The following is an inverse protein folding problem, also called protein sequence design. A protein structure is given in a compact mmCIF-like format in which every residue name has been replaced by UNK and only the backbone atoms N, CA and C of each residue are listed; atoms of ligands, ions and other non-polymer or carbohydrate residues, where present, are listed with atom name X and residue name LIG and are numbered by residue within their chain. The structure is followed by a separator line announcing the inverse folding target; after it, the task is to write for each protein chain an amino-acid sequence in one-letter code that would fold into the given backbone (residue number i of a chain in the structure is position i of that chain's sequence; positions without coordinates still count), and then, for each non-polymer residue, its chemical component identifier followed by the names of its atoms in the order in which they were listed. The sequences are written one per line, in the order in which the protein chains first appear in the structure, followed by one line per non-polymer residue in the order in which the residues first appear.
data_IF_391414757416
#
_entry.id   IF_391414757416
#
_cell.length_a   1.000
_cell.length_b   1.000
_cell.length_c   1.000
_cell.angle_alpha   90.00
_cell.angle_beta   90.00
_cell.angle_gamma   90.00
#
_symmetry.space_group_name_H-M   'P 1'
#
loop_
_entity.id
_entity.type
_entity.pdbx_description
1 polymer ?
#
# COMPACT_ATOMS: atom_id res chain seq x y z
N UNK A 1 21.46 1.63 -10.29
CA UNK A 1 20.88 1.93 -9.12
C UNK A 1 19.65 1.55 -8.56
N UNK A 2 19.87 1.64 -7.31
CA UNK A 2 17.96 1.52 -6.35
C UNK A 2 17.81 2.51 -6.34
N UNK A 3 16.57 3.30 -5.91
CA UNK A 3 15.87 3.75 -5.24
C UNK A 3 14.54 3.05 -4.83
N UNK A 4 15.30 2.64 -3.32
CA UNK A 4 14.12 1.84 -2.34
C UNK A 4 12.76 3.09 -1.90
N UNK A 5 11.45 2.45 -2.26
CA UNK A 5 10.52 2.92 -1.45
C UNK A 5 9.85 2.67 -0.49
N UNK A 6 9.95 1.72 -0.02
CA UNK A 6 9.92 0.72 0.66
C UNK A 6 10.78 0.14 1.54
N UNK A 7 10.65 -0.19 2.77
CA UNK A 7 12.49 -1.19 3.41
C UNK A 7 11.93 -1.45 4.96
N UNK A 8 10.86 -2.70 4.89
CA UNK A 8 11.02 -3.54 6.47
C UNK A 8 11.96 -3.63 6.91
N UNK A 9 12.78 -2.99 7.70
CA UNK A 9 14.72 -2.90 8.79
C UNK A 9 14.28 -4.30 9.16
N UNK A 10 13.19 -4.31 10.25
CA UNK A 10 12.51 -5.68 11.25
C UNK A 10 12.68 -6.67 10.51
N UNK A 11 12.05 -7.18 9.19
CA UNK A 11 12.36 -8.11 8.90
C UNK A 11 13.50 -8.93 8.15
N UNK A 12 14.27 -7.47 7.23
CA UNK A 12 15.59 -7.98 7.10
C UNK A 12 16.47 -8.19 7.77
N UNK A 13 16.56 -7.56 9.31
CA UNK A 13 16.95 -8.23 10.21
C UNK A 13 17.24 -9.67 10.54
N UNK A 14 15.73 -10.02 10.44
CA UNK A 14 15.25 -11.53 11.26
C UNK A 14 15.95 -12.26 10.06
N UNK A 15 15.62 -12.50 8.66
CA UNK A 15 16.16 -13.14 7.58
C UNK A 15 17.49 -13.22 7.44
N UNK A 16 18.09 -11.70 7.62
CA UNK A 16 19.56 -11.91 7.35
C UNK A 16 20.33 -13.25 8.61
N UNK A 17 19.75 -13.01 9.95
CA UNK A 17 20.28 -14.13 11.06
C UNK A 17 19.95 -15.02 10.26
N UNK A 18 19.13 -15.88 9.41
CA UNK A 18 19.29 -16.84 9.33
C UNK A 18 19.71 -17.43 7.65
N UNK A 19 19.54 -16.14 6.98
CA UNK A 19 20.00 -16.81 5.52
C UNK A 19 22.06 -16.82 5.69
N UNK A 20 22.73 -15.27 6.45
CA UNK A 20 23.70 -15.45 6.90
C UNK A 20 24.18 -16.49 8.12
N UNK A 21 23.04 -17.41 8.66
CA UNK A 21 23.55 -18.63 9.53
C UNK A 21 24.86 -19.68 8.67
N UNK A 22 25.90 -19.92 9.47
CA UNK A 22 26.82 -20.85 8.56
C UNK A 22 28.05 -19.73 7.68
N UNK A 23 27.99 -18.92 6.98
CA UNK A 23 28.42 -17.87 5.84
C UNK A 23 29.36 -16.73 6.75
N UNK A 24 28.98 -16.69 8.00
CA UNK A 24 29.00 -15.11 8.75
C UNK A 24 30.55 -14.80 9.00
N UNK A 25 31.42 -15.62 8.46
CA UNK A 25 33.07 -14.66 9.21
C UNK A 25 33.79 -14.27 7.83
N UNK A 26 33.47 -14.65 7.27
CA UNK A 26 34.13 -14.09 6.10
C UNK A 26 34.12 -12.80 5.33
N UNK A 27 33.00 -12.30 4.85
CA UNK A 27 32.22 -11.23 3.92
C UNK A 27 31.96 -9.97 4.36
N UNK A 28 31.90 -9.97 5.78
CA UNK A 28 31.78 -8.51 6.66
C UNK A 28 33.38 -8.31 6.99
N UNK A 29 34.06 -9.12 7.44
CA UNK A 29 35.54 -8.82 7.57
C UNK A 29 36.55 -8.13 6.17
N UNK A 30 36.12 -8.85 5.38
CA UNK A 30 36.85 -8.06 4.27
C UNK A 30 36.65 -7.06 3.75
N UNK A 31 35.25 -6.63 3.45
CA UNK A 31 34.61 -5.37 3.34
C UNK A 31 34.56 -4.20 4.28
N UNK A 32 34.42 -4.67 5.61
CA UNK A 32 34.03 -3.04 6.33
C UNK A 32 35.90 -2.64 6.40
N UNK A 33 36.49 -3.82 6.48
CA UNK A 33 38.32 -3.00 6.49
C UNK A 33 38.84 -2.02 5.19
N UNK A 34 37.89 -2.01 3.99
CA UNK A 34 38.49 -1.39 3.31
C UNK A 34 37.82 0.47 3.89
N UNK A 35 36.83 0.58 5.00
CA UNK A 35 36.39 1.88 5.50
C UNK A 35 36.66 2.10 7.28
N UNK A 36 37.68 0.93 7.69
CA UNK A 36 38.06 1.47 9.09
C UNK A 36 39.61 0.69 8.92
N UNK A 37 40.00 1.72 9.13
CA UNK A 37 41.43 1.39 9.92
C UNK A 37 41.46 1.71 10.73
N UNK A 38 41.08 1.26 12.11
CA UNK A 38 41.68 1.26 13.21
C UNK A 38 40.67 0.22 14.47
N UNK A 39 41.91 -0.65 15.10
CA UNK A 39 41.42 -1.56 16.59
C UNK A 39 41.12 -2.80 15.76
N UNK A 40 42.06 -3.51 15.46
CA UNK A 40 41.96 -5.33 16.17
C UNK A 40 40.85 -5.53 17.14
N UNK A 41 40.57 -6.40 17.40
CA UNK A 41 40.20 -7.39 18.82
C UNK A 41 39.50 -8.35 18.26
N UNK A 42 40.33 -9.54 19.00
CA UNK A 42 40.13 -10.82 18.81
C UNK A 42 38.71 -11.35 19.57
N UNK A 43 37.99 -12.15 18.92
CA UNK A 43 36.84 -13.12 19.24
C UNK A 43 35.69 -13.56 18.12
N UNK A 44 36.30 -14.61 18.03
CA UNK A 44 35.26 -15.14 16.72
C UNK A 44 34.23 -16.01 17.56
N UNK A 45 33.10 -15.37 17.37
CA UNK A 45 31.51 -15.65 17.40
C UNK A 45 30.43 -15.02 16.87
N UNK A 46 30.67 -14.08 16.55
CA UNK A 46 29.74 -12.92 16.71
C UNK A 46 28.98 -11.65 15.61
N UNK A 47 29.11 -12.03 14.06
CA UNK A 47 29.17 -11.38 13.22
C UNK A 47 27.69 -10.85 12.56
N UNK A 48 26.52 -11.61 13.13
CA UNK A 48 25.51 -11.64 12.54
C UNK A 48 25.51 -10.46 14.02
N UNK A 49 25.77 -10.24 15.29
CA UNK A 49 26.06 -8.94 15.85
C UNK A 49 26.17 -8.48 15.72
N UNK A 50 28.14 -8.27 14.54
CA UNK A 50 28.66 -7.00 14.35
C UNK A 50 27.52 -5.93 13.01
N UNK A 51 27.03 -7.01 12.19
CA UNK A 51 25.94 -5.85 11.42
C UNK A 51 24.80 -5.21 11.92
N UNK A 52 24.55 -6.53 12.71
CA UNK A 52 23.24 -5.59 13.66
C UNK A 52 23.74 -4.37 14.53
N UNK A 53 24.54 -4.64 15.00
CA UNK A 53 25.38 -3.53 16.32
C UNK A 53 25.96 -1.89 15.35
N UNK A 54 26.51 -2.64 14.27
CA UNK A 54 27.13 -1.17 13.38
C UNK A 54 26.08 -0.32 13.03
N UNK A 55 24.85 -0.94 12.48
CA UNK A 55 23.64 -0.51 12.13
C UNK A 55 23.23 0.27 13.08
N UNK A 56 22.92 -0.40 14.82
CA UNK A 56 22.05 0.29 15.76
C UNK A 56 23.24 1.06 16.40
N UNK A 57 24.77 1.34 16.35
CA UNK A 57 25.63 2.44 16.56
C UNK A 57 25.53 3.96 15.56
N UNK A 58 24.72 3.77 14.43
CA UNK A 58 24.77 5.11 13.81
C UNK A 58 24.07 6.36 14.80
N UNK A 59 24.97 6.97 14.49
CA UNK A 59 24.23 7.98 15.84
C UNK A 59 23.04 8.98 14.96
N UNK A 60 23.35 9.10 13.60
CA UNK A 60 22.63 9.91 12.29
C UNK A 60 21.49 9.34 11.69
N UNK A 61 20.49 9.73 11.56
CA UNK A 61 19.04 9.17 10.29
C UNK A 61 20.16 8.85 9.25
N UNK A 62 20.48 10.26 8.82
CA UNK A 62 21.19 9.68 7.17
C UNK A 62 21.97 8.42 7.15
N UNK A 63 23.13 8.37 8.28
CA UNK A 63 24.57 7.09 8.37
C UNK A 63 23.28 6.00 8.12
N UNK A 64 22.43 5.70 9.25
CA UNK A 64 21.34 4.81 9.60
C UNK A 64 20.51 4.62 8.17
N UNK A 65 20.40 5.22 7.21
CA UNK A 65 19.55 5.03 6.19
C UNK A 65 20.78 4.82 5.07
N UNK A 66 22.16 4.98 5.29
CA UNK A 66 22.76 4.82 4.16
C UNK A 66 23.27 2.99 4.73
N UNK A 67 23.58 2.73 5.38
CA UNK A 67 23.50 1.60 6.35
C UNK A 67 22.51 0.31 6.03
N UNK A 68 21.07 0.42 5.87
CA UNK A 68 20.11 -0.19 5.23
C UNK A 68 19.95 -0.42 4.13
N UNK A 69 20.60 0.37 3.34
CA UNK A 69 20.39 0.50 1.85
C UNK A 69 21.25 -0.59 1.55
N UNK A 70 22.68 -0.31 2.27
CA UNK A 70 23.88 -1.33 1.96
C UNK A 70 23.67 -2.58 2.48
N UNK A 71 22.92 -2.99 3.89
CA UNK A 71 22.85 -3.81 4.38
C UNK A 71 21.46 -5.17 3.40
N UNK A 72 21.02 -4.26 2.75
CA UNK A 72 19.94 -4.66 2.05
C UNK A 72 20.29 -5.27 1.16
N UNK A 73 21.57 -4.37 0.09
CA UNK A 73 22.10 -4.95 -1.16
C UNK A 73 23.12 -6.24 -1.14
N UNK A 74 23.56 -6.40 0.13
CA UNK A 74 24.14 -7.31 1.04
C UNK A 74 23.61 -8.77 0.55
N UNK A 75 22.21 -8.63 1.34
CA UNK A 75 21.05 -9.75 1.23
C UNK A 75 20.37 -10.10 0.15
N UNK A 76 20.19 -9.04 -0.34
CA UNK A 76 19.52 -9.41 -1.80
C UNK A 76 20.46 -10.53 -2.91
N UNK A 77 21.86 -9.92 -2.88
CA UNK A 77 23.01 -10.67 -3.56
C UNK A 77 23.12 -11.43 -2.86
N UNK A 78 23.00 -12.40 -1.75
CA UNK A 78 23.16 -13.48 -0.87
C UNK A 78 22.09 -14.48 -1.54
N UNK A 79 21.05 -14.04 -0.95
CA UNK A 79 19.58 -14.80 -1.58
C UNK A 79 20.09 -15.44 -3.11
N UNK A 80 20.44 -14.05 -4.15
CA UNK A 80 20.48 -14.00 -5.34
C UNK A 80 21.26 -15.26 -6.07
N UNK A 81 22.64 -15.15 -4.93
CA UNK A 81 23.80 -16.33 -5.11
C UNK A 81 23.11 -17.62 -4.65
N UNK A 82 22.58 -17.79 -3.85
CA UNK A 82 22.50 -19.20 -3.43
C UNK A 82 21.19 -19.81 -3.61
N UNK A 83 20.50 -18.98 -5.28
CA UNK A 83 19.31 -19.03 -6.25
C UNK A 83 17.99 -19.34 -5.24
N UNK A 84 18.39 -18.68 -4.31
CA UNK A 84 17.14 -18.61 -3.45
C UNK A 84 15.78 -17.91 -3.40
N UNK A 85 15.63 -16.90 -4.80
CA UNK A 85 15.03 -16.21 -5.52
C UNK A 85 14.33 -16.59 -6.97
N UNK A 86 12.81 -16.39 -6.87
CA UNK A 86 12.14 -16.89 -8.02
C UNK A 86 11.73 -15.33 -8.49
N UNK A 87 12.45 -15.16 -10.02
CA UNK A 87 12.00 -14.29 -10.55
C UNK A 87 10.47 -13.99 -11.16
N UNK A 88 9.93 -12.91 -10.98
CA UNK A 88 8.67 -12.96 -11.79
C UNK A 88 8.07 -11.53 -12.65
N UNK A 89 8.49 -11.63 -13.63
CA UNK A 89 8.20 -10.59 -14.46
C UNK A 89 6.90 -10.86 -16.15
N UNK A 90 6.68 -9.65 -16.82
CA UNK A 90 5.68 -9.72 -17.48
C UNK A 90 6.71 -10.77 -18.93
N UNK A 91 8.41 -10.51 -18.76
CA UNK A 91 9.16 -11.61 -19.75
C UNK A 91 9.55 -12.60 -19.29
N UNK A 92 9.01 -13.14 -18.23
CA UNK A 92 9.11 -14.49 -17.64
C UNK A 92 7.86 -15.06 -17.13
N UNK A 93 7.23 -16.06 -18.46
CA UNK A 93 6.24 -16.82 -17.43
C UNK A 93 6.09 -17.40 -16.51
N UNK A 94 5.32 -17.33 -15.26
CA UNK A 94 5.23 -17.75 -14.18
C UNK A 94 3.67 -18.68 -14.17
N UNK A 95 4.02 -20.03 -14.31
CA UNK A 95 2.88 -20.77 -13.94
C UNK A 95 3.03 -21.57 -12.37
N UNK A 96 1.33 -21.89 -12.01
CA UNK A 96 1.60 -22.59 -10.24
C UNK A 96 1.62 -24.12 -10.83
N UNK A 97 2.27 -25.05 -10.08
CA UNK A 97 2.29 -24.78 -8.79
C UNK A 97 3.97 -24.44 -8.85
N UNK A 98 4.58 -23.31 -9.73
CA UNK A 98 6.36 -23.11 -9.98
C UNK A 98 6.85 -22.29 -8.57
N UNK A 99 6.08 -22.26 -7.37
CA UNK A 99 6.55 -21.60 -6.49
C UNK A 99 8.05 -22.53 -5.52
N UNK A 100 9.00 -22.77 -6.17
CA UNK A 100 9.97 -23.88 -5.91
C UNK A 100 11.18 -22.53 -4.75
N UNK A 101 10.61 -21.37 -4.52
CA UNK A 101 12.12 -20.57 -4.25
C UNK A 101 11.60 -20.09 -3.28
N UNK A 102 12.08 -19.47 -1.40
CA UNK A 102 11.44 -19.17 -0.59
C UNK A 102 11.13 -17.48 -0.57
N UNK A 103 11.70 -17.45 -1.58
CA UNK A 103 11.36 -15.29 -1.79
C UNK A 103 10.91 -15.05 -3.19
N UNK A 104 10.18 -14.22 -3.38
CA UNK A 104 10.43 -13.72 -5.02
C UNK A 104 9.90 -12.89 -4.82
N UNK A 105 10.80 -12.26 -6.34
CA UNK A 105 11.36 -10.86 -6.76
C UNK A 105 10.60 -10.86 -8.09
N UNK A 106 9.28 -9.27 -7.86
CA UNK A 106 8.36 -9.18 -8.70
C UNK A 106 8.89 -7.94 -9.70
N UNK A 107 8.82 -8.38 -10.45
CA UNK A 107 9.36 -6.63 -11.47
C UNK A 107 7.85 -6.63 -13.00
N UNK A 108 7.39 -5.64 -12.34
CA UNK A 108 5.86 -5.16 -13.41
C UNK A 108 5.65 -3.81 -12.91
N UNK A 109 4.98 -3.22 -13.57
CA UNK A 109 4.28 -1.71 -13.54
C UNK A 109 3.03 -2.41 -12.25
N UNK A 110 2.75 -1.21 -11.08
CA UNK A 110 2.33 -1.43 -9.93
C UNK A 110 0.68 -0.57 -10.31
N UNK A 111 0.01 -0.59 -9.30
CA UNK A 111 -0.86 -0.21 -9.06
C UNK A 111 -1.11 0.12 -7.22
N UNK A 112 -1.20 1.62 -6.84
CA UNK A 112 -1.12 1.38 -5.46
C UNK A 112 -2.58 1.89 -4.69
N UNK A 113 -2.36 0.80 -4.11
CA UNK A 113 -4.25 0.82 -3.68
C UNK A 113 -4.15 1.10 -2.30
N UNK A 114 -4.35 2.50 -1.92
CA UNK A 114 -4.63 3.02 -0.50
C UNK A 114 -5.89 3.63 -0.15
N UNK A 115 -6.49 2.85 0.73
CA UNK A 115 -7.95 2.45 1.07
C UNK A 115 -8.19 3.71 1.95
N UNK A 116 -7.40 4.11 3.13
CA UNK A 116 -7.14 5.53 3.83
C UNK A 116 -8.31 6.46 2.63
N UNK A 117 -6.76 6.91 2.02
CA UNK A 117 -7.15 8.26 0.67
C UNK A 117 -8.41 7.88 0.39
N UNK A 118 -8.53 6.86 -0.36
CA UNK A 118 -10.08 6.71 -0.95
C UNK A 118 -11.31 6.71 -0.27
N UNK A 119 -11.67 6.18 1.27
CA UNK A 119 -11.93 6.92 2.03
C UNK A 119 -12.72 8.25 2.84
N UNK A 120 -11.17 8.84 2.80
CA UNK A 120 -11.36 10.17 3.22
C UNK A 120 -11.79 11.17 1.89
N UNK A 121 -11.03 10.60 0.16
CA UNK A 121 -12.25 11.44 -0.58
C UNK A 121 -13.71 10.82 -0.82
N UNK A 122 -13.83 9.35 -0.03
CA UNK A 122 -15.62 9.21 0.25
C UNK A 122 -16.55 10.09 1.14
N UNK A 123 -15.55 9.84 1.82
CA UNK A 123 -16.23 10.88 3.15
C UNK A 123 -16.59 12.51 2.74
N UNK A 124 -15.79 12.96 1.93
CA UNK A 124 -15.70 14.56 1.37
C UNK A 124 -15.97 14.41 -0.09
N UNK A 125 -16.88 13.53 -0.82
CA UNK A 125 -16.81 13.34 -2.06
C UNK A 125 -17.82 14.72 -2.70
N UNK A 126 -19.35 15.00 -1.78
CA UNK A 126 -20.25 15.96 -1.88
C UNK A 126 -19.46 17.51 -1.69
N UNK A 127 -18.64 17.19 -0.92
CA UNK A 127 -18.16 18.69 -0.86
C UNK A 127 -17.08 18.77 -1.90
N UNK A 128 -16.43 18.25 -2.22
CA UNK A 128 -15.21 17.89 -3.09
C UNK A 128 -15.95 18.03 -4.71
N UNK A 129 -17.17 17.60 -5.01
CA UNK A 129 -17.60 18.10 -6.36
C UNK A 129 -18.29 19.37 -6.24
N UNK A 130 -18.99 19.45 -5.51
CA UNK A 130 -19.62 21.28 -5.61
C UNK A 130 -18.63 22.09 -5.06
N UNK A 131 -17.23 22.08 -4.93
CA UNK A 131 -16.27 22.65 -5.48
C UNK A 131 -15.51 22.66 -6.56
N UNK A 132 -15.56 21.82 -6.60
CA UNK A 132 -15.10 21.79 -8.42
C UNK A 132 -15.84 21.97 -9.62
N UNK A 133 -17.44 21.59 -9.25
CA UNK A 133 -18.56 22.22 -9.95
C UNK A 133 -18.28 23.70 -10.24
N UNK A 134 -18.03 24.56 -8.84
CA UNK A 134 -18.09 25.91 -8.74
C UNK A 134 -16.96 26.65 -9.08
N UNK A 135 -15.27 25.78 -9.02
CA UNK A 135 -14.49 26.48 -9.52
C UNK A 135 -15.03 26.33 -11.55
N UNK A 136 -15.53 25.26 -11.79
CA UNK A 136 -15.10 25.50 -13.50
C UNK A 136 -16.65 26.23 -13.78
N UNK A 137 -17.34 26.55 -13.13
CA UNK A 137 -18.68 27.00 -13.71
C UNK A 137 -19.09 28.22 -13.16
N UNK A 138 -17.89 28.70 -12.57
CA UNK A 138 -17.45 30.49 -11.97
C UNK A 138 -18.66 31.68 -12.55
N UNK A 139 -17.91 31.66 -13.52
CA UNK A 139 -18.79 32.54 -14.30
C UNK A 139 -20.03 32.55 -14.77
N UNK A 140 -20.17 31.53 -15.43
CA UNK A 140 -21.70 30.98 -15.55
C UNK A 140 -22.50 31.44 -14.87
N UNK A 141 -22.37 30.79 -13.09
CA UNK A 141 -22.82 30.82 -11.91
C UNK A 141 -22.95 32.63 -11.59
N UNK A 142 -22.03 33.12 -12.00
CA UNK A 142 -22.00 34.34 -11.35
C UNK A 142 -22.89 35.19 -12.59
N UNK A 143 -22.96 35.14 -13.78
CA UNK A 143 -23.82 35.64 -14.64
C UNK A 143 -25.23 35.40 -14.44
N UNK A 144 -25.25 34.32 -14.14
CA UNK A 144 -26.89 33.90 -14.05
C UNK A 144 -27.68 34.59 -12.95
N UNK A 145 -26.48 34.43 -11.63
CA UNK A 145 -26.64 34.91 -10.65
C UNK A 145 -26.94 36.82 -10.72
N UNK A 146 -26.31 37.09 -11.62
CA UNK A 146 -26.09 38.92 -11.57
C UNK A 146 -27.34 40.19 -11.68
N UNK A 147 -28.99 39.22 -11.56
CA UNK A 147 -29.94 39.98 -11.74
C UNK A 147 -30.28 40.05 -10.40
N UNK A 148 -30.04 38.60 -9.55
CA UNK A 148 -30.01 38.79 -8.08
C UNK A 148 -29.37 39.85 -7.17
N UNK A 149 -28.17 39.76 -7.69
CA UNK A 149 -27.06 40.35 -7.33
C UNK A 149 -27.28 42.13 -7.31
N UNK A 150 -27.86 42.59 -8.32
CA UNK A 150 -28.30 43.78 -9.05
C UNK A 150 -29.68 44.46 -8.18
N UNK A 151 -30.83 43.38 -7.82
CA UNK A 151 -31.41 43.91 -6.94
C UNK A 151 -31.77 43.56 -5.26
N UNK A 152 -30.31 43.22 -4.78
CA UNK A 152 -29.71 43.41 -3.42
C UNK A 152 -29.31 44.83 -3.25
N UNK A 153 -28.18 45.15 -4.30
CA UNK A 153 -27.74 46.28 -4.31
C UNK A 153 -28.51 47.71 -4.87
N UNK A 154 -29.89 47.41 -5.26
CA UNK A 154 -30.78 48.57 -5.50
C UNK A 154 -31.85 48.44 -4.19
N UNK A 155 -31.77 47.54 -3.09
CA UNK A 155 -32.89 47.69 -2.05
C UNK A 155 -32.35 48.23 -0.90
N UNK A 156 -32.59 49.31 -0.28
CA UNK A 156 -32.70 50.10 0.69
C UNK A 156 -33.14 49.13 1.70
N UNK A 157 -34.02 48.29 1.42
CA UNK A 157 -34.96 47.86 2.72
C UNK A 157 -33.92 46.63 2.80
N UNK A 158 -33.66 46.52 4.50
CA UNK A 158 -32.40 45.14 5.12
C UNK A 158 -33.07 43.87 5.02
N UNK A 159 -34.85 44.24 5.07
CA UNK A 159 -35.48 42.86 5.53
C UNK A 159 -35.22 42.04 4.08
N UNK A 160 -35.31 42.82 2.80
CA UNK A 160 -36.22 42.40 1.67
C UNK A 160 -34.59 42.19 0.81
N UNK A 161 -33.53 42.71 1.42
CA UNK A 161 -32.14 42.28 0.71
C UNK A 161 -31.61 40.81 1.49
N UNK A 162 -32.06 40.70 2.65
CA UNK A 162 -31.63 39.41 3.50
C UNK A 162 -32.59 38.33 2.77
N UNK A 163 -33.67 38.59 2.29
CA UNK A 163 -34.44 37.97 1.87
C UNK A 163 -34.20 37.65 0.00
N UNK A 164 -33.43 38.47 -0.43
CA UNK A 164 -32.88 37.96 -1.99
C UNK A 164 -31.58 37.40 -2.06
N UNK A 165 -31.32 38.24 -0.78
CA UNK A 165 -29.69 37.19 -0.81
C UNK A 165 -30.00 35.46 -0.72
N UNK A 166 -31.23 35.25 0.44
CA UNK A 166 -31.28 34.13 0.46
C UNK A 166 -31.62 33.13 -0.62
N UNK A 167 -32.58 33.61 -1.49
CA UNK A 167 -32.49 33.55 -2.83
C UNK A 167 -31.36 32.87 -3.96
N UNK A 168 -30.63 34.02 -4.25
CA UNK A 168 -29.61 34.28 -4.67
C UNK A 168 -28.43 33.10 -4.03
N UNK A 169 -28.60 32.74 -2.64
CA UNK A 169 -28.28 31.32 -2.71
C UNK A 169 -28.64 29.92 -2.95
N UNK A 170 -30.02 30.11 -2.27
CA UNK A 170 -30.77 28.88 -3.43
C UNK A 170 -30.83 28.58 -4.58
N UNK A 171 -30.89 29.69 -5.48
CA UNK A 171 -30.32 29.91 -6.67
C UNK A 171 -29.46 29.59 -7.64
N UNK A 172 -27.79 29.69 -6.70
CA UNK A 172 -26.54 29.19 -7.01
C UNK A 172 -26.61 27.52 -6.35
N UNK A 173 -27.29 27.28 -5.25
CA UNK A 173 -27.12 25.70 -5.05
C UNK A 173 -27.94 25.08 -6.11
N UNK A 174 -28.92 25.41 -6.49
CA UNK A 174 -29.67 24.49 -7.54
C UNK A 174 -28.77 24.68 -8.87
N UNK A 175 -28.34 25.45 -9.25
CA UNK A 175 -27.22 25.15 -10.47
C UNK A 175 -25.69 24.43 -10.27
N UNK A 176 -25.78 24.64 -9.09
CA UNK A 176 -24.34 23.65 -8.79
C UNK A 176 -25.46 22.11 -8.50
N UNK A 177 -26.16 22.11 -8.22
CA UNK A 177 -26.27 20.80 -7.91
C UNK A 177 -27.38 20.10 -9.59
N UNK A 178 -27.68 20.80 -10.90
CA UNK A 178 -27.86 20.35 -11.85
C UNK A 178 -26.06 19.88 -12.62
N UNK A 179 -25.12 21.06 -12.07
CA UNK A 179 -23.73 20.95 -12.67
C UNK A 179 -23.15 19.53 -12.24
N UNK A 180 -23.07 19.32 -10.99
CA UNK A 180 -22.90 18.64 -10.07
C UNK A 180 -23.42 17.68 -9.28
N UNK A 181 -24.83 16.71 -9.62
CA UNK A 181 -25.08 16.32 -8.54
C UNK A 181 -24.71 15.42 -7.64
N UNK A 182 -25.22 15.89 -6.43
CA UNK A 182 -24.81 15.44 -5.02
C UNK A 182 -24.81 13.83 -4.98
N UNK A 183 -24.12 13.11 -4.19
CA UNK A 183 -24.70 11.08 -4.48
C UNK A 183 -25.36 11.22 -3.28
N UNK A 184 -26.10 9.98 -2.48
CA UNK A 184 -26.68 10.03 -1.45
C UNK A 184 -26.17 9.74 -0.57
N UNK A 185 -25.99 10.83 0.47
CA UNK A 185 -25.21 10.94 1.88
C UNK A 185 -25.30 9.80 2.70
N UNK A 186 -26.05 8.85 2.40
CA UNK A 186 -26.07 7.65 3.56
C UNK A 186 -25.31 6.44 2.78
N UNK A 187 -26.08 6.47 1.75
CA UNK A 187 -24.94 5.60 0.85
C UNK A 187 -23.64 5.78 1.19
N UNK A 188 -22.73 7.21 0.74
CA UNK A 188 -21.68 7.54 1.17
C UNK A 188 -21.00 6.87 2.76
N UNK A 189 -21.82 7.29 3.59
CA UNK A 189 -21.22 7.11 4.58
C UNK A 189 -21.40 5.13 4.99
N UNK A 190 -22.16 4.62 4.47
CA UNK A 190 -22.13 3.59 4.22
C UNK A 190 -20.80 2.83 3.53
N UNK A 191 -20.42 3.30 2.63
CA UNK A 191 -19.57 2.65 1.72
C UNK A 191 -18.38 3.27 2.44
N UNK A 192 -18.14 4.26 3.15
CA UNK A 192 -17.19 4.75 4.25
C UNK A 192 -17.04 3.57 5.13
N UNK A 193 -18.18 3.23 6.20
CA UNK A 193 -17.98 2.33 7.48
C UNK A 193 -17.53 1.04 6.87
N UNK A 194 -18.26 0.41 5.64
CA UNK A 194 -17.57 -0.46 4.99
C UNK A 194 -15.78 -0.64 4.23
N UNK A 195 -15.87 0.60 4.36
CA UNK A 195 -14.24 0.53 3.71
C UNK A 195 -13.37 0.52 5.02
N UNK A 196 -13.69 1.55 6.21
CA UNK A 196 -12.89 1.51 7.56
C UNK A 196 -12.73 0.28 7.95
N UNK A 197 -13.91 -0.77 8.16
CA UNK A 197 -14.30 -2.14 8.66
C UNK A 197 -13.53 -2.85 7.78
N UNK A 198 -13.55 -3.32 6.95
CA UNK A 198 -13.30 -4.74 6.01
C UNK A 198 -11.77 -4.26 5.68
N UNK A 199 -11.56 -2.87 5.06
CA UNK A 199 -9.79 -3.05 4.71
C UNK A 199 -9.29 -1.56 5.39
N UNK A 200 -9.66 -1.54 6.80
CA UNK A 200 -9.17 -0.29 7.52
C UNK A 200 -8.27 0.73 6.69
N UNK A 201 -6.94 0.67 7.09
CA UNK A 201 -6.46 2.14 6.29
C UNK A 201 -5.13 1.54 5.49
N UNK A 202 -5.68 -0.10 5.03
CA UNK A 202 -4.50 -0.76 4.19
C UNK A 202 -3.89 -0.12 3.30
N UNK A 203 -2.49 0.07 2.79
CA UNK A 203 -2.01 0.28 1.89
C UNK A 203 -1.51 -0.71 0.99
N UNK A 204 -1.54 -1.10 -0.27
CA UNK A 204 -1.11 -2.16 -0.73
C UNK A 204 -0.47 -1.75 -2.05
N UNK A 205 0.22 -2.52 -2.84
CA UNK A 205 1.10 -2.46 -3.90
C UNK A 205 0.51 -3.48 -4.55
N UNK A 206 -0.48 -3.83 -5.86
CA UNK A 206 -0.52 -4.73 -6.72
C UNK A 206 -0.25 -4.71 -8.62
N UNK A 207 0.58 -5.91 -8.55
CA UNK A 207 1.03 -5.98 -9.83
C UNK A 207 0.73 -7.13 -10.50
N UNK A 208 0.32 -6.87 -11.52
CA UNK A 208 -0.20 -8.30 -12.81
C UNK A 208 0.92 -8.86 -13.80
N UNK A 209 0.97 -10.69 -13.49
CA UNK A 209 2.08 -10.98 -14.48
C UNK A 209 1.24 -12.16 -15.01
N UNK A 210 1.41 -12.21 -16.10
CA UNK A 210 0.44 -13.88 -16.85
C UNK A 210 -1.05 -13.63 -15.91
N UNK A 211 -2.03 -12.72 -16.37
CA UNK A 211 -3.14 -12.78 -15.72
C UNK A 211 -3.86 -12.72 -14.12
N UNK A 212 -2.23 -13.02 -13.59
CA UNK A 212 -2.55 -13.59 -12.23
C UNK A 212 -1.62 -11.49 -11.46
N UNK A 213 -2.64 -11.77 -9.93
CA UNK A 213 -2.71 -10.25 -9.27
C UNK A 213 -1.81 -10.87 -7.86
N UNK A 214 -0.69 -9.67 -8.00
CA UNK A 214 0.28 -10.16 -6.62
C UNK A 214 0.19 -8.99 -5.58
N UNK A 215 -0.13 -9.20 -5.04
CA UNK A 215 -0.25 -8.05 -3.83
C UNK A 215 0.27 -7.85 -2.86
N UNK A 216 1.20 -6.92 -2.16
CA UNK A 216 1.91 -6.28 -1.60
C UNK A 216 1.09 -5.89 -0.28
N UNK A 217 1.09 -6.03 0.65
CA UNK A 217 0.40 -5.32 1.99
C UNK A 217 1.80 -4.56 2.38
N UNK A 218 2.01 -3.41 2.82
CA UNK A 218 2.86 -1.91 3.15
C UNK A 218 2.84 -1.68 4.72
N UNK A 219 2.92 -1.59 5.21
CA UNK A 219 3.43 -0.92 6.59
C UNK A 219 3.78 0.52 6.38
N UNK A 220 2.69 1.80 6.34
CA UNK A 220 3.21 2.99 6.30
C UNK A 220 4.78 3.40 6.65
N UNK A 221 4.89 3.13 7.68
CA UNK A 221 6.27 3.15 8.83
C UNK A 221 7.46 2.91 7.84
N UNK A 222 7.08 1.67 7.24
CA UNK A 222 8.63 1.37 6.24
C UNK A 222 8.88 1.84 5.02
N UNK A 223 7.72 2.82 4.58
CA UNK A 223 7.90 3.73 3.47
C UNK A 223 9.27 4.78 3.94
N UNK A 224 9.92 4.87 2.69
CA UNK A 224 11.19 5.92 2.58
C UNK A 224 10.58 7.08 2.79
N UNK A 225 9.61 7.46 2.30
CA UNK A 225 9.11 8.83 1.34
C UNK A 225 7.19 8.96 1.69
N UNK A 226 6.98 10.08 1.76
CA UNK A 226 5.10 10.20 2.25
C UNK A 226 4.70 9.41 1.60
N UNK A 227 3.85 8.70 1.87
CA UNK A 227 3.08 8.09 0.51
C UNK A 227 2.07 8.76 -0.31
N UNK A 228 1.85 10.26 -0.36
CA UNK A 228 1.38 11.20 -0.53
C UNK A 228 2.69 11.61 -2.14
N UNK A 229 3.38 11.70 -1.63
CA UNK A 229 4.47 11.99 -2.47
C UNK A 229 5.23 10.78 -3.41
N UNK A 230 4.83 9.74 -2.77
CA UNK A 230 5.35 8.86 -3.81
C UNK A 230 4.14 8.64 -4.75
N UNK A 231 2.93 8.70 -4.34
CA UNK A 231 1.85 8.95 -5.28
C UNK A 231 1.59 9.82 -6.65
N UNK A 232 2.32 11.06 -6.04
CA UNK A 232 2.68 12.20 -7.12
C UNK A 232 3.91 11.98 -7.75
N UNK A 233 4.98 11.35 -7.40
CA UNK A 233 6.06 10.70 -8.69
C UNK A 233 6.05 9.71 -9.01
N UNK A 234 5.22 8.72 -9.17
CA UNK A 234 4.95 7.62 -9.82
C UNK A 234 3.22 7.54 -10.21
N UNK A 235 2.33 8.20 -9.50
CA UNK A 235 0.75 7.68 -9.97
C UNK A 235 0.83 6.93 -9.20
N UNK A 236 -0.86 6.59 -9.27
CA UNK A 236 -1.84 5.75 -9.00
C UNK A 236 -1.49 4.64 -9.70
N UNK A 237 -1.22 4.47 -11.14
CA UNK A 237 -0.66 3.49 -11.28
C UNK A 237 0.32 4.16 -12.43
N UNK A 238 1.37 3.18 -12.14
CA UNK A 238 2.87 2.93 -12.46
C UNK A 238 3.21 3.20 -14.03
N UNK A 239 4.03 3.76 -14.40
CA UNK A 239 4.14 3.28 -16.01
C UNK A 239 5.79 2.49 -16.07
N UNK A 240 6.21 3.02 -15.02
CA UNK A 240 7.94 1.87 -14.51
C UNK A 240 7.58 1.10 -13.53
N UNK A 241 8.15 -0.39 -14.00
CA UNK A 241 8.47 -1.32 -13.06
C UNK A 241 8.80 -1.08 -11.67
N UNK A 242 7.66 -1.35 -10.84
CA UNK A 242 8.43 -1.68 -9.50
C UNK A 242 9.06 -3.09 -9.20
N UNK A 243 10.06 -2.79 -8.40
CA UNK A 243 10.39 -4.71 -7.68
C UNK A 243 9.83 -5.03 -6.58
N UNK A 244 9.45 -5.84 -6.27
CA UNK A 244 9.03 -5.98 -5.34
C UNK A 244 9.73 -7.37 -4.69
N UNK A 245 10.55 -7.32 -3.48
CA UNK A 245 10.95 -8.52 -3.30
C UNK A 245 10.78 -8.75 -1.82
N UNK A 246 9.82 -10.05 -1.61
CA UNK A 246 9.36 -9.95 -0.67
C UNK A 246 9.07 -11.79 -0.42
N UNK A 247 8.24 -12.71 0.36
CA UNK A 247 7.76 -13.70 0.80
C UNK A 247 5.90 -14.45 0.34
N UNK A 248 5.91 -14.87 -0.23
CA UNK A 248 4.81 -14.99 -0.76
C UNK A 248 3.99 -15.96 0.64
N UNK A 249 2.73 -14.95 1.19
CA UNK A 249 2.30 -15.65 2.22
C UNK A 249 0.67 -16.54 2.83
N UNK A 250 0.03 -16.48 1.28
CA UNK A 250 -1.44 -16.34 0.30
C UNK A 250 -1.36 -16.48 -0.68
N UNK A 251 -1.88 -17.76 -1.02
CA UNK A 251 -2.04 -18.13 -2.39
C UNK A 251 -3.05 -18.83 -2.71
N UNK A 252 -4.07 -18.95 -3.66
CA UNK A 252 -5.18 -19.58 -4.07
C UNK A 252 -4.82 -20.81 -4.15
N UNK A 253 -5.54 -21.82 -3.09
CA UNK A 253 -5.65 -23.14 -3.06
C UNK A 253 -6.48 -23.45 -4.37
N UNK A 254 -5.64 -24.39 -5.30
CA UNK A 254 -6.61 -24.97 -6.18
C UNK A 254 -8.03 -26.26 -5.40
N UNK A 255 -8.83 -26.04 -6.02
CA UNK A 255 -10.05 -26.64 -5.47
C UNK A 255 -10.05 -28.35 -4.90
N UNK A 256 -8.93 -28.46 -3.96
CA UNK A 256 -9.17 -29.89 -3.95
C UNK A 256 -8.22 -29.99 -2.11
N UNK A 257 -9.10 -29.81 -1.28
CA UNK A 257 -8.88 -30.20 0.24
C UNK A 257 -8.35 -29.04 1.15
N UNK A 258 -9.42 -28.04 1.00
CA UNK A 258 -9.73 -27.30 2.17
C UNK A 258 -10.66 -27.86 3.38
N UNK A 259 -10.22 -28.58 4.00
CA UNK A 259 -10.75 -29.33 4.63
C UNK A 259 -12.20 -28.40 5.78
N UNK A 260 -13.29 -28.69 5.08
CA UNK A 260 -14.54 -28.43 6.04
C UNK A 260 -15.03 -29.30 6.45
N UNK A 261 -14.13 -29.70 7.63
CA UNK A 261 -14.81 -30.75 8.57
C UNK A 261 -16.19 -30.11 8.93
N UNK A 262 -17.67 -30.38 8.66
CA UNK A 262 -18.64 -30.10 8.62
C UNK A 262 -18.83 -30.93 9.93
N UNK A 263 -18.80 -29.97 11.40
CA UNK A 263 -19.43 -30.65 12.35
C UNK A 263 -20.56 -30.73 12.11
N UNK A 264 -21.61 -31.71 11.89
CA UNK A 264 -22.18 -32.39 12.47
C UNK A 264 -23.21 -31.53 13.72
N UNK A 265 -24.39 -30.73 13.64
CA UNK A 265 -24.55 -30.27 14.54
C UNK A 265 -25.16 -31.05 15.51
N UNK A 266 -24.76 -31.47 16.70
CA UNK A 266 -25.36 -32.13 17.54
C UNK A 266 -26.23 -31.92 18.11
N UNK A 267 -27.41 -31.85 18.76
CA UNK A 267 -28.75 -30.90 19.16
C UNK A 267 -28.89 -31.32 21.00
N UNK A 268 -27.29 -31.20 21.24
CA UNK A 268 -26.95 -30.82 23.05
C UNK A 268 -26.39 -29.56 23.38
N UNK A 269 -27.13 -29.09 24.79
CA UNK A 269 -26.81 -27.38 24.76
C UNK A 269 -25.33 -27.53 24.48
N UNK A 270 -25.16 -26.09 23.81
CA UNK A 270 -23.98 -26.22 23.47
C UNK A 270 -23.07 -25.07 24.34
N UNK A 271 -21.88 -25.48 24.74
CA UNK A 271 -21.31 -24.68 25.53
C UNK A 271 -21.09 -23.51 24.98
N UNK A 272 -20.46 -22.49 26.55
CA UNK A 272 -20.28 -21.34 25.68
C UNK A 272 -18.90 -21.49 24.92
N UNK A 273 -17.96 -21.77 25.20
CA UNK A 273 -16.99 -21.97 23.96
C UNK A 273 -17.03 -22.44 22.88
N UNK A 274 -18.44 -23.41 22.47
CA UNK A 274 -18.48 -23.55 21.63
C UNK A 274 -19.22 -22.46 20.83
N UNK A 275 -20.14 -21.82 21.03
CA UNK A 275 -20.67 -20.69 21.00
C UNK A 275 -19.44 -19.14 20.60
N UNK A 276 -18.33 -19.31 21.15
CA UNK A 276 -17.48 -18.25 20.57
C UNK A 276 -16.95 -18.93 19.63
N UNK A 277 -16.52 -19.90 19.31
CA UNK A 277 -16.08 -20.78 18.08
C UNK A 277 -16.97 -20.53 16.91
N UNK A 278 -18.41 -20.85 17.16
CA UNK A 278 -19.30 -19.92 16.24
C UNK A 278 -18.67 -18.63 15.81
N UNK A 279 -19.01 -17.86 17.23
CA UNK A 279 -18.67 -16.48 16.65
C UNK A 279 -17.26 -15.93 15.48
N UNK A 280 -16.00 -17.08 16.62
CA UNK A 280 -14.92 -16.74 14.99
C UNK A 280 -15.15 -17.68 14.28
N UNK A 281 -15.81 -18.25 13.51
CA UNK A 281 -16.03 -18.94 12.52
C UNK A 281 -16.58 -17.65 11.59
N UNK A 282 -17.96 -16.98 11.95
CA UNK A 282 -19.06 -16.08 11.41
C UNK A 282 -18.06 -15.61 11.51
N UNK A 283 -17.07 -14.70 12.09
CA UNK A 283 -16.10 -13.81 11.92
C UNK A 283 -15.47 -13.61 11.05
N UNK A 284 -14.54 -15.21 10.69
CA UNK A 284 -14.10 -15.37 9.47
C UNK A 284 -14.55 -15.34 8.38
N UNK A 285 -16.19 -16.13 8.23
CA UNK A 285 -16.55 -16.02 6.90
C UNK A 285 -17.00 -14.47 6.36
N UNK A 286 -17.57 -13.32 7.32
CA UNK A 286 -16.76 -12.16 7.25
C UNK A 286 -16.09 -11.27 6.89
N UNK A 287 -15.19 -11.61 7.39
CA UNK A 287 -13.68 -11.25 6.80
C UNK A 287 -13.22 -11.62 5.54
N UNK A 288 -13.96 -12.78 4.88
CA UNK A 288 -13.62 -13.24 3.74
C UNK A 288 -14.57 -12.61 2.37
N UNK A 289 -15.53 -11.97 3.40
CA UNK A 289 -16.05 -10.75 2.52
C UNK A 289 -15.32 -9.73 1.76
N UNK A 290 -14.18 -9.72 2.60
CA UNK A 290 -13.35 -7.77 2.27
C UNK A 290 -11.84 -8.59 2.08
N UNK A 291 -11.28 -9.70 2.58
CA UNK A 291 -9.57 -9.93 3.15
C UNK A 291 -9.55 -11.36 2.19
N UNK A 292 -10.46 -12.32 1.38
CA UNK A 292 -10.22 -13.58 0.63
C UNK A 292 -9.25 -13.25 -0.40
N UNK A 293 -7.98 -13.76 -0.43
CA UNK A 293 -7.51 -14.16 -1.79
C UNK A 293 -8.34 -14.35 -3.14
N UNK A 294 -8.38 -13.28 -3.95
CA UNK A 294 -8.91 -13.63 -5.43
C UNK A 294 -8.25 -14.96 -5.45
N UNK A 295 -9.10 -15.93 -6.98
CA UNK A 295 -8.49 -17.16 -7.24
C UNK A 295 -7.27 -17.13 -8.28
N UNK A 296 -6.81 -16.09 -8.91
CA UNK A 296 -5.59 -15.64 -8.64
C UNK A 296 -4.65 -14.61 -8.46
N UNK A 297 -4.85 -14.66 -6.90
CA UNK A 297 -4.33 -13.66 -6.29
C UNK A 297 -2.85 -14.23 -5.67
N UNK A 298 -1.73 -13.17 -5.24
CA UNK A 298 -0.74 -14.02 -4.41
C UNK A 298 -0.66 -12.82 -3.27
N UNK A 299 -0.25 -13.35 -1.69
CA UNK A 299 -0.23 -12.12 -1.33
C UNK A 299 1.21 -12.43 -0.91
N UNK A 300 1.56 -11.04 -1.07
CA UNK A 300 3.28 -11.28 -0.52
C UNK A 300 3.22 -10.33 0.69
N UNK A 301 4.41 -10.70 1.82
CA UNK A 301 4.65 -9.92 3.02
C UNK A 301 6.22 -9.17 2.44
N UNK A 302 6.20 -7.93 1.85
CA UNK A 302 7.35 -7.35 1.22
C UNK A 302 8.51 -7.10 2.01
N UNK A 303 9.95 -7.46 1.52
CA UNK A 303 10.96 -6.99 2.46
C UNK A 303 11.06 -5.50 1.80
N UNK A 304 11.55 -5.39 0.94
CA UNK A 304 11.65 -4.15 -0.17
C UNK A 304 10.61 -3.86 -1.69
N UNK A 305 10.75 -2.52 -1.53
CA UNK A 305 9.93 -2.34 -2.62
C UNK A 305 10.97 -1.35 -3.61
N UNK A 306 11.40 -1.18 -4.91
CA UNK A 306 12.36 -0.22 -4.62
C UNK A 306 12.07 -0.05 -6.66
N UNK A 307 12.86 0.83 -7.15
CA UNK A 307 12.81 1.20 -8.86
C UNK A 307 14.02 1.01 -9.03
N UNK A 308 14.04 0.10 -9.89
CA UNK A 308 15.62 0.22 -11.13
C UNK A 308 15.81 1.45 -11.45
N UNK A 309 17.09 2.16 -11.53
CA UNK A 309 17.36 3.39 -11.76
C UNK A 309 18.18 2.85 -12.69
N UNK A 310 17.93 2.78 -14.17
CA UNK A 310 18.92 3.14 -15.65
C UNK A 310 18.93 3.60 -16.42
N UNK A 311 19.27 4.18 -17.44
CA UNK A 311 19.00 5.21 -18.91
C UNK A 311 18.11 4.98 -19.45
N UNK A 312 16.90 5.89 -19.74
CA UNK A 312 15.76 6.24 -20.13
C UNK A 312 16.51 5.11 -21.56
N UNK A 313 15.78 3.55 -21.53
CA UNK A 313 15.58 3.57 -22.92
C UNK A 313 14.20 4.20 -23.57
N UNK A 314 14.39 4.79 -23.66
CA UNK A 314 13.54 5.57 -25.18
C UNK A 314 12.73 4.95 -25.83
N UNK A 315 11.09 4.41 -25.68
CA UNK A 315 10.71 3.29 -26.16
C UNK A 315 9.81 4.51 -26.99
N UNK A 316 10.41 4.85 -28.10
CA UNK A 316 10.10 4.75 -29.42
C UNK A 316 8.45 4.13 -29.90
N UNK A 317 7.50 4.33 -29.31
CA UNK A 317 6.25 3.93 -30.15
C UNK A 317 6.16 4.65 -31.51
#
# INVERSE_FOLDING_TARGET
MKNILYFDEKKLFSLTSQVFAGVTEFLIKEKLKETTDTETQKGSLASGKVVADAITSAEKDTERRIMHDYAFSLFEAEIINRNLVQEISPKIAFSPPDLMRPFVRISAPARIFDVKKATDIMSEFNSLTASLGYVQSKDAVEKAAEPLSQAIAQTKDKQKAASLAKQKELFVKSMLNEISPPQDQKFLDHMVKIARFGFEDSLEIHQMVDAKRFTSCLKRDCLREDESLMVRKYSRTTKMDFVVLGVITNYPEDAGEAGQAEVAADESEKSLKEAFVDVIQSLGNLERTFSDVDKREYMIDPIAIYVTLGAPSIRHS
#
